data_IF_809271481942
#
_entry.id   IF_809271481942
#
_cell.length_a   1.000
_cell.length_b   1.000
_cell.length_c   1.000
_cell.angle_alpha   90.00
_cell.angle_beta   90.00
_cell.angle_gamma   90.00
#
_symmetry.space_group_name_H-M   'P 1'
#
loop_
_entity.id
_entity.type
_entity.pdbx_description
1 polymer ?
#
# COMPACT_ATOMS: atom_id res chain seq x y z
N UNK A 1 13.34 21.84 -16.18
CA UNK A 1 12.75 23.28 -15.73
C UNK A 1 12.49 24.01 -17.12
N UNK A 2 11.51 23.73 -18.09
CA UNK A 2 10.89 24.71 -19.26
C UNK A 2 9.99 25.11 -18.50
N UNK A 3 8.98 26.14 -18.90
CA UNK A 3 7.66 26.62 -19.35
C UNK A 3 7.15 25.99 -19.69
N UNK A 4 6.41 24.73 -19.83
CA UNK A 4 5.81 23.91 -20.96
C UNK A 4 4.59 24.75 -21.62
N UNK A 5 3.62 25.51 -20.93
CA UNK A 5 2.41 26.17 -21.52
C UNK A 5 1.66 26.89 -20.35
N UNK A 6 1.25 28.15 -20.62
CA UNK A 6 0.54 28.97 -19.92
C UNK A 6 -0.95 28.53 -19.81
N UNK A 7 -2.04 29.39 -18.84
CA UNK A 7 -2.92 28.51 -19.14
C UNK A 7 -4.05 30.24 -18.52
N UNK A 8 -5.08 30.27 -18.33
CA UNK A 8 -6.14 31.33 -17.54
C UNK A 8 -6.67 30.00 -17.10
N UNK A 9 -7.10 30.27 -15.26
CA UNK A 9 -7.55 28.82 -14.55
C UNK A 9 -9.14 29.20 -15.14
N UNK A 10 -9.64 30.16 -15.77
CA UNK A 10 -11.00 30.38 -16.11
C UNK A 10 -11.49 28.91 -17.36
N UNK A 11 -9.93 29.02 -17.86
CA UNK A 11 -10.08 27.98 -19.19
C UNK A 11 -9.45 26.57 -19.09
N UNK A 12 -8.99 26.16 -18.28
CA UNK A 12 -8.17 25.39 -18.11
C UNK A 12 -9.07 23.71 -16.98
N UNK A 13 -8.38 22.60 -17.47
CA UNK A 13 -8.99 21.79 -16.16
C UNK A 13 -7.50 21.04 -15.53
N UNK A 14 -8.08 20.36 -14.66
CA UNK A 14 -7.70 19.47 -14.06
C UNK A 14 -6.77 18.66 -14.95
N UNK A 15 -6.88 18.14 -15.64
CA UNK A 15 -6.43 17.20 -16.35
C UNK A 15 -5.55 17.54 -17.66
N UNK A 16 -5.97 18.95 -18.09
CA UNK A 16 -4.92 19.31 -19.23
C UNK A 16 -4.06 20.13 -18.57
N UNK A 17 -3.61 20.79 -16.72
CA UNK A 17 -2.61 20.64 -16.54
C UNK A 17 -1.84 19.38 -16.21
N UNK A 18 -2.46 18.49 -15.65
CA UNK A 18 -1.65 17.11 -15.52
C UNK A 18 -1.60 16.58 -16.75
N UNK A 19 -1.80 16.74 -18.16
CA UNK A 19 -1.07 16.34 -18.89
C UNK A 19 0.06 17.02 -19.62
N UNK A 20 0.05 18.50 -19.46
CA UNK A 20 0.93 19.08 -19.74
C UNK A 20 2.20 19.44 -18.71
N UNK A 21 2.08 19.07 -17.45
CA UNK A 21 2.74 18.78 -16.00
C UNK A 21 3.87 17.60 -16.76
N UNK A 22 3.20 16.34 -17.03
CA UNK A 22 3.74 15.00 -17.41
C UNK A 22 4.30 15.38 -19.11
N UNK A 23 3.58 15.57 -19.67
CA UNK A 23 4.08 15.96 -21.34
C UNK A 23 3.24 14.58 -21.90
N UNK A 24 2.50 14.10 -21.28
CA UNK A 24 1.60 13.12 -22.32
C UNK A 24 0.02 12.92 -21.64
N UNK A 25 -0.50 12.52 -22.37
CA UNK A 25 -2.05 12.40 -21.32
C UNK A 25 -1.59 11.10 -20.11
N UNK A 26 -2.92 11.53 -19.16
CA UNK A 26 -2.61 10.82 -17.66
C UNK A 26 -3.91 10.66 -17.58
N UNK A 27 -3.89 8.72 -17.46
CA UNK A 27 -5.57 8.84 -16.98
C UNK A 27 -5.79 7.89 -15.90
N UNK A 28 -5.86 8.87 -15.24
CA UNK A 28 -6.27 8.99 -13.58
C UNK A 28 -7.13 7.83 -13.36
N UNK A 29 -8.22 7.30 -14.18
CA UNK A 29 -9.20 6.17 -14.48
C UNK A 29 -8.85 4.89 -15.19
N UNK A 30 -8.32 4.04 -14.11
CA UNK A 30 -8.08 2.85 -14.36
C UNK A 30 -8.92 1.71 -14.95
N UNK A 31 -9.02 1.02 -15.65
CA UNK A 31 -9.67 -0.17 -16.11
C UNK A 31 -9.42 -0.89 -15.29
N UNK A 32 -10.62 -1.51 -14.40
CA UNK A 32 -10.19 -2.46 -13.05
C UNK A 32 -10.36 -4.10 -14.48
N UNK A 33 -9.28 -4.78 -14.37
CA UNK A 33 -9.78 -5.90 -14.90
C UNK A 33 -10.73 -6.84 -14.05
N UNK A 34 -11.95 -7.05 -14.80
CA UNK A 34 -13.15 -8.09 -14.36
C UNK A 34 -12.22 -9.39 -13.79
N UNK A 35 -12.00 -9.75 -13.04
CA UNK A 35 -11.09 -11.09 -12.24
C UNK A 35 -11.85 -11.59 -10.94
N UNK A 36 -12.37 -12.83 -11.17
CA UNK A 36 -13.43 -14.19 -10.26
C UNK A 36 -12.75 -13.87 -9.12
N UNK A 37 -12.89 -13.14 -8.15
CA UNK A 37 -12.54 -13.04 -6.64
C UNK A 37 -12.55 -14.54 -6.31
N UNK A 38 -11.32 -14.77 -5.56
CA UNK A 38 -10.74 -16.13 -4.26
C UNK A 38 -11.13 -16.43 -3.68
N UNK A 39 -10.48 -17.45 -2.59
CA UNK A 39 -10.68 -17.66 -1.44
C UNK A 39 -10.56 -16.43 -0.55
N UNK A 40 -11.13 -16.42 0.76
CA UNK A 40 -10.20 -15.10 1.89
C UNK A 40 -8.74 -16.07 1.73
N UNK A 41 -8.36 -14.78 2.04
CA UNK A 41 -6.43 -15.11 2.13
C UNK A 41 -6.27 -14.39 3.45
N UNK A 42 -7.25 -13.19 3.50
CA UNK A 42 -6.71 -12.39 5.15
C UNK A 42 -7.84 -12.79 5.92
N UNK A 43 -8.70 -12.96 6.62
CA UNK A 43 -9.47 -12.97 7.80
C UNK A 43 -9.29 -11.73 9.10
N UNK A 44 -9.88 -11.17 9.49
CA UNK A 44 -9.56 -10.40 10.83
C UNK A 44 -10.98 -10.58 11.38
N UNK A 45 -11.07 -10.49 12.81
CA UNK A 45 -12.16 -11.22 13.51
C UNK A 45 -12.30 -10.69 14.68
N UNK A 46 -13.08 -9.97 15.06
CA UNK A 46 -13.13 -9.20 16.62
C UNK A 46 -11.76 -8.81 16.78
N UNK A 47 -11.00 -7.70 16.26
CA UNK A 47 -9.40 -7.47 16.75
C UNK A 47 -10.37 -5.56 17.24
N UNK A 48 -9.62 -5.93 18.33
CA UNK A 48 -9.18 -4.57 19.47
C UNK A 48 -7.85 -4.50 20.01
N UNK A 49 -7.63 -2.98 19.90
CA UNK A 49 -6.23 -2.52 19.93
C UNK A 49 -6.19 -1.37 21.10
N UNK A 50 -5.46 -1.36 22.17
CA UNK A 50 -5.29 -0.08 22.84
C UNK A 50 -3.56 0.62 22.51
N UNK A 51 -3.89 2.18 22.40
CA UNK A 51 -2.68 2.45 21.80
C UNK A 51 -1.61 2.51 23.43
N UNK A 52 -0.55 2.95 23.49
CA UNK A 52 0.51 3.05 24.48
C UNK A 52 -0.15 3.73 25.76
N UNK A 53 -0.42 4.61 25.27
CA UNK A 53 -1.64 5.74 26.24
C UNK A 53 -3.12 5.20 26.74
N UNK A 54 -3.37 3.98 26.61
CA UNK A 54 -4.39 3.14 26.76
C UNK A 54 -5.78 3.61 26.36
N UNK A 55 -5.74 4.08 25.07
CA UNK A 55 -7.00 4.78 23.81
C UNK A 55 -7.13 3.51 23.47
N UNK A 56 -8.27 3.02 23.44
CA UNK A 56 -8.97 2.15 22.51
C UNK A 56 -9.28 2.53 20.77
N UNK A 57 -7.87 2.53 20.40
CA UNK A 57 -8.06 2.97 18.90
C UNK A 57 -8.67 1.64 17.86
N UNK A 58 -8.83 0.84 17.89
CA UNK A 58 -9.46 -0.45 17.27
C UNK A 58 -10.45 -1.16 18.32
N UNK A 59 -11.91 -1.14 17.67
CA UNK A 59 -12.63 -1.74 18.34
C UNK A 59 -13.59 -2.72 17.76
N UNK A 60 -13.24 -3.96 17.81
CA UNK A 60 -14.39 -5.16 17.02
C UNK A 60 -13.86 -4.91 15.48
N UNK A 61 -12.71 -5.02 14.61
CA UNK A 61 -12.67 -4.79 13.56
C UNK A 61 -12.72 -6.28 13.20
N UNK A 62 -13.54 -6.56 11.94
CA UNK A 62 -13.97 -7.83 11.47
C UNK A 62 -13.91 -7.73 9.64
N UNK A 63 -13.41 -8.23 8.85
CA UNK A 63 -13.58 -8.26 7.70
C UNK A 63 -12.62 -9.06 7.03
N UNK A 64 -12.83 -10.00 5.72
CA UNK A 64 -12.04 -10.70 5.08
C UNK A 64 -11.77 -9.52 3.63
N UNK A 65 -10.40 -9.91 3.11
CA UNK A 65 -9.74 -9.76 2.04
C UNK A 65 -9.69 -11.23 1.61
N UNK A 66 -9.69 -10.94 -0.34
CA UNK A 66 -10.13 -12.45 -1.34
C UNK A 66 -8.76 -12.29 -1.70
N UNK A 67 -8.29 -13.38 -2.67
CA UNK A 67 -7.63 -13.59 -3.27
C UNK A 67 -7.74 -12.62 -4.64
N UNK A 68 -7.12 -12.03 -5.58
CA UNK A 68 -7.66 -10.89 -6.65
C UNK A 68 -8.34 -10.34 -6.07
N UNK A 69 -8.32 -9.54 -4.87
CA UNK A 69 -9.31 -8.07 -4.66
C UNK A 69 -8.47 -7.44 -4.39
N UNK A 70 -8.95 -6.23 -4.55
CA UNK A 70 -8.80 -4.71 -3.57
C UNK A 70 -9.56 -4.73 -2.71
N UNK A 71 -9.45 -4.89 -1.53
CA UNK A 71 -10.41 -4.01 -0.66
C UNK A 71 -9.98 -2.68 0.42
N UNK A 72 -10.32 -1.72 -0.05
CA UNK A 72 -10.22 -0.78 0.20
C UNK A 72 -10.71 0.00 1.75
N UNK A 73 -9.97 0.62 2.55
CA UNK A 73 -10.19 0.86 3.59
C UNK A 73 -10.66 2.85 3.58
N UNK A 74 -11.38 3.75 3.63
CA UNK A 74 -11.69 4.61 3.91
C UNK A 74 -12.12 5.20 5.03
N UNK A 75 -10.99 6.44 5.25
CA UNK A 75 -11.45 6.91 6.77
C UNK A 75 -10.46 8.44 6.75
N UNK A 76 -10.87 9.07 7.84
CA UNK A 76 -10.06 9.68 8.08
C UNK A 76 -9.12 9.33 8.68
N UNK A 77 -8.10 10.30 8.70
CA UNK A 77 -6.72 9.90 9.28
C UNK A 77 -6.44 10.12 11.05
N UNK A 78 -6.15 8.81 11.60
CA UNK A 78 -6.09 8.71 12.55
C UNK A 78 -7.37 8.31 13.55
N UNK A 79 -8.42 7.44 12.28
CA UNK A 79 -9.37 6.37 13.28
C UNK A 79 -9.00 5.48 12.74
N UNK A 80 -7.92 4.72 13.32
CA UNK A 80 -7.37 3.45 13.32
C UNK A 80 -6.76 2.36 12.12
N UNK A 81 -6.61 3.11 10.95
CA UNK A 81 -6.52 2.55 9.84
C UNK A 81 -4.49 1.70 10.04
N UNK A 82 -4.17 3.43 10.95
CA UNK A 82 -2.33 2.92 10.98
C UNK A 82 -1.83 1.78 11.61
N UNK A 83 -2.62 1.36 12.93
CA UNK A 83 -3.13 0.74 13.71
C UNK A 83 -3.07 -0.52 12.60
N UNK A 84 -4.27 -1.03 12.61
CA UNK A 84 -4.71 -1.82 11.72
C UNK A 84 -3.34 -2.52 10.70
N UNK A 85 -3.28 -1.74 10.09
CA UNK A 85 -1.63 -2.01 9.07
C UNK A 85 -0.80 -2.74 10.04
N UNK A 86 -0.25 -1.62 11.07
CA UNK A 86 0.88 -2.03 11.62
C UNK A 86 0.73 -3.86 12.79
N UNK A 87 -0.46 -3.61 12.82
CA UNK A 87 -0.96 -5.04 13.58
C UNK A 87 -0.80 -6.08 12.23
N UNK A 88 -1.12 -6.21 11.46
CA UNK A 88 -1.21 -6.82 10.48
C UNK A 88 0.13 -7.08 9.48
N UNK A 89 0.70 -6.46 9.44
CA UNK A 89 2.26 -6.49 9.04
C UNK A 89 3.39 -6.74 10.14
N UNK A 90 2.63 -6.76 11.80
CA UNK A 90 3.18 -7.75 12.69
C UNK A 90 4.53 -6.51 13.32
N UNK A 91 3.84 -5.27 13.29
CA UNK A 91 4.70 -4.19 13.84
C UNK A 91 4.41 -3.96 14.89
N UNK A 92 3.12 -3.96 15.07
CA UNK A 92 2.30 -3.78 16.52
C UNK A 92 1.66 -5.74 16.98
N UNK A 93 1.93 -5.68 17.84
CA UNK A 93 1.13 -7.01 19.04
C UNK A 93 -0.67 -7.03 18.59
N UNK A 94 -1.16 -8.10 18.20
CA UNK A 94 -2.44 -8.36 18.84
C UNK A 94 -2.79 -8.69 20.01
N UNK A 95 -3.54 -7.50 20.19
CA UNK A 95 -3.74 -7.91 21.70
C UNK A 95 -5.28 -8.72 22.00
N UNK A 96 -6.50 -8.23 21.31
CA UNK A 96 -7.73 -8.91 21.18
C UNK A 96 -7.60 -9.50 19.92
N UNK A 97 -8.82 -10.32 19.28
CA UNK A 97 -9.39 -11.40 17.98
C UNK A 97 -8.41 -12.12 17.25
N UNK A 98 -9.04 -11.85 16.80
CA UNK A 98 -8.12 -13.25 16.02
C UNK A 98 -7.96 -12.86 14.49
N UNK A 99 -6.42 -13.20 13.69
CA UNK A 99 -6.11 -13.06 12.44
C UNK A 99 -5.56 -14.33 11.63
N UNK A 100 -6.66 -14.84 10.77
CA UNK A 100 -5.86 -15.79 9.76
C UNK A 100 -5.53 -15.30 8.88
N UNK A 101 -4.12 -15.93 8.40
CA UNK A 101 -3.21 -15.39 6.79
C UNK A 101 -3.02 -16.60 6.59
N UNK A 102 -3.41 -16.99 5.19
CA UNK A 102 -3.39 -18.07 4.13
C UNK A 102 -3.70 -19.30 4.94
N UNK A 103 -4.52 -19.60 6.29
CA UNK A 103 -5.24 -20.76 6.48
C UNK A 103 -4.84 -20.83 7.82
N UNK A 104 -3.86 -20.05 8.42
CA UNK A 104 -2.99 -20.13 10.27
C UNK A 104 -3.95 -19.08 10.30
N UNK A 105 -3.94 -19.53 11.50
CA UNK A 105 -4.51 -18.57 12.89
C UNK A 105 -3.43 -17.96 13.80
N UNK A 106 -3.56 -16.74 14.15
CA UNK A 106 -2.77 -15.83 15.30
C UNK A 106 -3.55 -15.54 16.04
N UNK A 107 -3.40 -15.66 17.15
CA UNK A 107 -3.86 -15.53 18.81
C UNK A 107 -3.29 -14.11 19.15
N UNK A 108 -3.84 -13.57 20.01
CA UNK A 108 -3.50 -12.40 21.07
C UNK A 108 -2.22 -12.87 21.48
N UNK A 109 -1.14 -12.06 21.69
CA UNK A 109 -0.32 -12.18 22.07
C UNK A 109 0.72 -13.11 21.21
N UNK A 110 0.53 -13.84 20.91
CA UNK A 110 1.37 -15.08 20.22
C UNK A 110 2.30 -13.93 19.26
N UNK A 111 3.51 -14.76 19.20
CA UNK A 111 5.09 -14.40 18.20
C UNK A 111 4.30 -14.25 16.53
N UNK A 112 4.08 -12.76 16.59
CA UNK A 112 3.45 -12.23 15.45
C UNK A 112 4.28 -11.43 15.03
N UNK A 113 5.32 -11.14 14.14
CA UNK A 113 5.83 -10.43 13.61
C UNK A 113 6.26 -10.37 12.33
N UNK A 114 6.55 -8.88 11.57
CA UNK A 114 7.12 -8.53 10.58
C UNK A 114 8.06 -9.14 9.34
N UNK A 115 8.97 -10.15 10.60
CA UNK A 115 9.57 -11.52 9.63
C UNK A 115 8.73 -12.80 9.01
N UNK A 116 7.44 -13.32 10.34
CA UNK A 116 6.78 -14.09 10.31
C UNK A 116 5.55 -13.45 8.90
N UNK A 117 5.35 -12.11 8.62
CA UNK A 117 4.02 -11.71 8.42
C UNK A 117 5.04 -12.23 6.56
N UNK A 118 5.94 -11.64 6.53
CA UNK A 118 6.74 -11.91 5.35
C UNK A 118 6.95 -13.31 4.65
N UNK A 119 7.34 -14.29 5.70
CA UNK A 119 7.04 -15.58 5.39
C UNK A 119 5.97 -16.02 5.05
N UNK A 120 4.66 -15.96 5.50
CA UNK A 120 3.33 -15.92 5.03
C UNK A 120 3.01 -15.35 3.99
N UNK A 121 3.91 -14.57 3.36
CA UNK A 121 3.34 -14.12 2.24
C UNK A 121 3.10 -12.44 1.77
N UNK A 122 2.73 -12.07 3.17
CA UNK A 122 2.20 -10.51 3.78
C UNK A 122 3.70 -9.42 3.36
N UNK A 123 3.67 -9.06 2.62
CA UNK A 123 4.61 -7.40 2.11
C UNK A 123 3.55 -6.19 2.86
N UNK A 124 4.21 -5.13 3.24
CA UNK A 124 3.59 -4.19 3.27
C UNK A 124 4.16 -2.89 2.98
N UNK A 125 3.47 -2.08 2.12
CA UNK A 125 3.60 -0.38 2.10
C UNK A 125 3.45 0.23 2.92
N UNK A 126 4.11 0.86 3.69
CA UNK A 126 3.52 2.14 4.82
C UNK A 126 2.90 3.22 4.40
N UNK A 127 2.35 3.91 5.34
CA UNK A 127 1.99 4.99 5.03
C UNK A 127 3.09 6.18 4.76
N UNK A 128 3.61 5.95 5.79
CA UNK A 128 5.05 7.01 6.20
C UNK A 128 6.59 5.83 5.63
N UNK A 129 6.95 6.05 4.55
CA UNK A 129 7.57 5.86 3.61
C UNK A 129 9.53 6.15 4.29
N UNK A 130 9.09 7.27 5.33
CA UNK A 130 10.93 8.06 5.76
C UNK A 130 10.92 7.21 7.34
N UNK A 131 9.99 6.86 8.13
CA UNK A 131 9.31 6.39 9.11
C UNK A 131 9.43 5.09 8.97
N UNK A 132 8.92 4.13 7.93
CA UNK A 132 8.99 2.79 8.38
C UNK A 132 9.32 2.43 6.69
N UNK A 133 9.36 2.75 5.74
CA UNK A 133 10.07 2.22 4.48
C UNK A 133 11.40 2.04 3.71
N UNK A 134 11.97 3.24 4.31
CA UNK A 134 13.58 3.12 3.36
C UNK A 134 14.18 4.26 4.99
N UNK A 135 15.71 3.45 4.88
CA UNK A 135 16.63 4.30 5.91
C UNK A 135 17.59 5.30 4.89
N UNK A 136 17.02 6.22 4.77
CA UNK A 136 17.57 7.71 3.95
C UNK A 136 19.09 7.61 3.77
N UNK A 137 20.02 6.84 4.34
CA UNK A 137 21.18 7.92 4.04
C UNK A 137 21.88 6.04 3.43
N UNK A 138 21.04 5.07 3.55
CA UNK A 138 21.15 3.83 2.93
C UNK A 138 21.32 3.38 0.93
N UNK A 139 21.97 3.18 0.57
CA UNK A 139 22.00 3.26 -1.06
C UNK A 139 20.31 2.29 -1.44
N UNK A 140 19.79 2.81 -2.82
CA UNK A 140 18.95 1.89 -3.11
C UNK A 140 19.05 -0.19 -3.28
N UNK A 141 20.59 -0.21 -3.59
CA UNK A 141 20.48 -1.42 -3.21
C UNK A 141 20.33 -1.97 -1.48
N UNK A 142 20.66 -1.51 -0.88
CA UNK A 142 20.49 -2.00 0.56
C UNK A 142 18.93 -1.65 0.77
N UNK A 143 18.15 -0.53 0.62
CA UNK A 143 17.14 -0.35 0.76
C UNK A 143 15.55 -1.39 0.05
N UNK A 144 16.04 -1.90 -1.59
CA UNK A 144 15.67 -2.74 -2.08
C UNK A 144 15.43 -4.13 -1.82
N UNK A 145 16.72 -4.68 -1.04
CA UNK A 145 16.42 -5.85 0.40
C UNK A 145 16.25 -5.96 1.37
N UNK A 146 15.64 -4.62 1.83
CA UNK A 146 15.61 -4.65 3.58
C UNK A 146 14.37 -5.51 3.87
N UNK A 147 14.55 -6.49 4.59
CA UNK A 147 13.82 -7.26 5.48
C UNK A 147 13.53 -8.55 4.17
N UNK A 148 14.63 -8.78 3.09
CA UNK A 148 14.41 -9.58 2.46
C UNK A 148 15.93 -10.19 2.19
N UNK A 149 16.55 -9.77 2.80
CA UNK A 149 18.34 -10.06 2.38
C UNK A 149 19.06 -11.47 2.88
N UNK A 150 17.41 -12.16 3.66
CA UNK A 150 18.30 -13.43 3.41
C UNK A 150 17.73 -14.37 2.87
N UNK A 151 16.94 -13.83 2.03
CA UNK A 151 16.41 -14.45 0.43
C UNK A 151 17.70 -14.87 -0.36
N UNK A 152 18.00 -16.38 -0.82
CA UNK A 152 18.85 -17.39 -1.40
C UNK A 152 19.31 -16.53 -2.26
N UNK A 153 18.04 -15.78 -3.48
CA UNK A 153 18.64 -14.61 -4.46
C UNK A 153 19.56 -13.59 -4.44
N UNK A 154 19.95 -13.14 -3.30
CA UNK A 154 21.16 -12.14 -2.37
C UNK A 154 22.13 -12.79 -1.51
N UNK A 155 21.93 -14.24 -1.46
CA UNK A 155 23.46 -14.87 -1.16
C UNK A 155 23.94 -15.68 -1.91
N UNK A 156 25.00 -16.08 -1.19
CA UNK A 156 25.76 -17.34 -1.28
C UNK A 156 26.56 -17.53 -0.16
N UNK A 157 25.94 -18.62 0.16
CA UNK A 157 25.74 -19.58 1.27
C UNK A 157 25.36 -18.65 2.65
N UNK A 158 26.35 -18.14 3.17
CA UNK A 158 26.08 -17.60 4.49
C UNK A 158 26.77 -16.02 4.89
N UNK A 159 27.20 -15.70 3.66
CA UNK A 159 27.25 -14.10 3.30
C UNK A 159 26.31 -13.52 1.67
N UNK A 160 26.30 -12.11 1.91
CA UNK A 160 25.48 -11.48 0.95
C UNK A 160 26.22 -11.26 -0.09
N UNK A 161 25.98 -11.68 -1.31
CA UNK A 161 26.56 -11.63 -2.89
C UNK A 161 26.22 -10.02 -3.74
N UNK A 162 26.80 -9.01 -3.11
CA UNK A 162 26.65 -7.97 -3.62
C UNK A 162 26.42 -7.18 -5.29
N UNK A 163 27.56 -8.39 -5.75
CA UNK A 163 26.88 -8.82 -7.25
C UNK A 163 25.82 -8.61 -7.19
N UNK A 164 25.38 -9.92 -7.02
CA UNK A 164 23.80 -10.27 -6.82
C UNK A 164 23.23 -9.24 -6.92
N UNK A 165 23.19 -8.69 -5.60
CA UNK A 165 22.10 -7.61 -5.16
C UNK A 165 22.30 -6.33 -6.66
N UNK A 166 23.19 -6.09 -6.58
CA UNK A 166 23.39 -4.92 -7.39
C UNK A 166 22.90 -5.08 -8.72
N UNK A 167 23.06 -6.42 -9.35
CA UNK A 167 22.33 -6.37 -10.65
C UNK A 167 20.93 -6.50 -10.62
N UNK A 168 20.28 -7.07 -9.53
CA UNK A 168 19.03 -7.59 -9.39
C UNK A 168 18.71 -5.95 -8.81
N UNK A 169 19.10 -5.66 -8.37
CA UNK A 169 18.74 -3.51 -7.88
C UNK A 169 18.53 -3.05 -9.33
N UNK A 170 19.47 -3.21 -10.51
CA UNK A 170 19.28 -2.20 -11.42
C UNK A 170 18.53 -2.45 -11.93
N UNK A 171 18.01 -4.06 -12.84
CA UNK A 171 17.17 -4.15 -13.19
C UNK A 171 15.31 -4.06 -12.33
N UNK A 172 15.29 -3.73 -11.21
CA UNK A 172 14.27 -3.28 -10.28
C UNK A 172 13.87 -1.57 -10.73
N UNK A 173 15.25 -1.34 -10.46
CA UNK A 173 14.97 0.49 -10.72
C UNK A 173 14.51 0.97 -11.80
N UNK A 174 15.17 -0.11 -12.93
CA UNK A 174 14.41 0.11 -13.97
C UNK A 174 13.17 -0.44 -14.48
N UNK A 175 12.75 -1.28 -13.86
CA UNK A 175 11.49 -2.04 -14.42
C UNK A 175 10.38 -0.97 -13.67
N UNK A 176 10.38 -0.47 -12.63
CA UNK A 176 9.50 0.47 -11.65
C UNK A 176 10.08 2.00 -11.99
N UNK A 177 10.67 2.13 -13.22
CA UNK A 177 11.16 3.62 -13.36
C UNK A 177 11.56 4.51 -12.37
N UNK A 178 12.51 4.07 -11.28
CA UNK A 178 13.06 4.85 -10.28
C UNK A 178 14.28 5.14 -10.84
N UNK A 179 14.25 6.72 -10.68
CA UNK A 179 14.95 7.62 -11.73
C UNK A 179 15.82 8.40 -10.24
N UNK A 180 17.37 8.57 -10.50
CA UNK A 180 17.77 8.04 -11.64
C UNK A 180 17.74 6.69 -10.78
N UNK A 181 18.41 5.84 -12.39
CA UNK A 181 18.57 4.37 -12.90
C UNK A 181 19.61 4.00 -12.10
N UNK A 182 20.09 3.85 -10.65
CA UNK A 182 21.37 3.73 -10.13
C UNK A 182 21.25 2.77 -8.76
N UNK A 183 21.34 1.79 -8.67
CA UNK A 183 21.60 0.60 -7.85
C UNK A 183 22.32 1.47 -6.27
N UNK A 184 23.14 1.89 -6.85
CA UNK A 184 24.32 2.49 -6.16
C UNK A 184 23.98 4.16 -5.70
N UNK A 185 23.23 4.59 -5.87
CA UNK A 185 22.83 6.32 -5.07
C UNK A 185 22.42 5.92 -3.73
N UNK A 186 22.31 6.79 -2.43
CA UNK A 186 21.99 7.17 -1.58
C UNK A 186 19.97 7.30 -1.44
N UNK A 187 19.09 6.55 -1.45
CA UNK A 187 17.58 6.87 -1.03
C UNK A 187 17.50 8.32 -0.55
N UNK A 188 18.43 8.56 0.23
CA UNK A 188 17.83 10.05 0.49
C UNK A 188 18.02 11.19 -0.30
N UNK A 189 18.35 11.02 -1.24
CA UNK A 189 18.80 11.64 -2.89
C UNK A 189 17.71 11.66 -4.22
N UNK A 190 16.47 10.92 -3.70
CA UNK A 190 15.75 10.40 -4.80
C UNK A 190 14.33 11.34 -4.63
N UNK A 191 13.86 11.93 -5.27
CA UNK A 191 12.35 12.91 -4.79
C UNK A 191 11.67 11.59 -4.06
N UNK A 192 10.93 12.42 -3.52
CA UNK A 192 9.78 11.20 -2.99
C UNK A 192 8.89 10.71 -3.98
N UNK A 193 8.64 10.82 -4.84
CA UNK A 193 8.11 9.83 -5.98
C UNK A 193 8.83 8.34 -6.09
N UNK A 194 10.31 8.78 -6.24
CA UNK A 194 11.04 7.74 -6.05
C UNK A 194 11.21 7.23 -5.56
N UNK A 195 11.60 7.43 -4.04
CA UNK A 195 11.39 6.89 -2.81
C UNK A 195 10.20 6.24 -2.66
N UNK A 196 8.83 6.33 -2.82
CA UNK A 196 7.73 5.66 -3.24
C UNK A 196 7.80 4.63 -4.19
N UNK A 197 8.10 4.75 -5.46
CA UNK A 197 8.54 3.38 -6.44
C UNK A 197 9.44 2.50 -5.74
N UNK A 198 10.57 3.39 -5.29
CA UNK A 198 11.23 1.75 -4.65
C UNK A 198 11.03 1.43 -3.64
N UNK A 199 10.08 1.81 -2.65
CA UNK A 199 9.26 0.91 -1.76
C UNK A 199 8.64 -0.27 -1.98
N UNK A 200 7.48 0.40 -3.31
CA UNK A 200 6.30 -0.24 -4.08
C UNK A 200 7.38 -1.47 -4.75
N UNK A 201 7.96 -1.35 -5.52
CA UNK A 201 9.31 -2.05 -6.23
C UNK A 201 9.43 -3.36 -5.07
N UNK A 202 10.26 -2.80 -4.10
CA UNK A 202 10.18 -4.25 -3.14
C UNK A 202 10.13 -5.00 -2.70
N UNK A 203 8.44 -4.06 -2.46
CA UNK A 203 7.06 -5.24 -1.80
C UNK A 203 6.63 -5.94 -3.13
N UNK A 204 6.45 -5.44 -4.08
CA UNK A 204 5.87 -5.65 -5.32
C UNK A 204 6.84 -6.89 -5.32
N UNK A 205 8.05 -6.89 -6.20
CA UNK A 205 9.08 -8.07 -6.56
C UNK A 205 9.15 -9.34 -5.13
N UNK A 206 8.67 -9.31 -4.50
CA UNK A 206 8.63 -10.04 -3.59
C UNK A 206 8.07 -11.32 -3.44
N UNK A 207 6.68 -10.84 -4.22
CA UNK A 207 5.67 -11.90 -4.99
C UNK A 207 4.59 -12.47 -4.13
N UNK A 208 4.15 -11.12 -2.97
CA UNK A 208 3.25 -11.53 -1.83
C UNK A 208 2.00 -11.88 -2.06
N UNK A 209 1.19 -12.95 -1.49
CA UNK A 209 -0.06 -13.28 -1.64
C UNK A 209 -1.13 -12.26 -0.93
N UNK A 210 -0.58 -11.48 0.10
CA UNK A 210 -1.31 -10.73 0.72
C UNK A 210 -0.57 -9.14 0.21
N UNK A 211 -0.55 -7.99 0.01
CA UNK A 211 0.10 -6.96 -0.18
C UNK A 211 -0.97 -5.55 1.02
N UNK A 212 -0.53 -5.38 1.74
CA UNK A 212 -0.94 -4.47 2.80
C UNK A 212 -0.35 -2.72 2.28
N UNK A 213 -1.24 -1.74 1.47
CA UNK A 213 -1.07 -0.89 1.28
C UNK A 213 -1.30 0.27 1.92
N UNK A 214 -0.78 1.58 2.66
CA UNK A 214 -1.15 2.52 3.36
C UNK A 214 -0.64 4.08 2.06
N UNK A 215 -1.48 4.47 1.85
CA UNK A 215 -1.22 6.00 1.57
C UNK A 215 -0.07 5.97 0.01
N UNK A 216 -0.74 4.66 -0.85
CA UNK A 216 0.51 4.78 -1.97
C UNK A 216 0.83 6.30 -2.70
N UNK A 217 -0.29 6.81 -3.30
CA UNK A 217 0.60 8.55 -3.65
C UNK A 217 0.48 9.38 -3.04
N UNK A 218 0.33 9.45 -1.55
CA UNK A 218 1.09 10.39 -0.56
C UNK A 218 2.44 11.06 -0.94
N UNK A 219 2.43 12.47 -1.46
CA UNK A 219 3.37 12.87 -1.53
C UNK A 219 4.04 12.85 -2.79
N UNK A 220 3.55 12.52 -4.06
CA UNK A 220 4.17 11.92 -5.51
C UNK A 220 3.64 12.93 -6.45
N UNK A 221 4.32 12.90 -7.47
CA UNK A 221 4.29 13.68 -8.71
C UNK A 221 2.22 13.17 -9.37
N UNK A 222 1.75 13.38 -10.34
CA UNK A 222 0.87 12.63 -11.15
C UNK A 222 1.21 11.67 -11.93
N UNK A 223 2.22 11.87 -12.37
CA UNK A 223 2.92 10.71 -13.44
C UNK A 223 3.32 9.25 -13.18
N UNK A 224 3.79 9.24 -11.67
CA UNK A 224 3.91 8.60 -10.28
C UNK A 224 2.90 8.11 -10.04
N UNK A 225 1.66 8.40 -9.89
CA UNK A 225 0.59 7.89 -9.26
C UNK A 225 -0.15 7.00 -10.78
N UNK A 226 -0.21 7.07 -11.80
CA UNK A 226 -0.64 6.46 -12.88
C UNK A 226 0.15 5.03 -12.50
N UNK A 227 1.48 5.39 -12.92
CA UNK A 227 2.33 3.91 -12.89
C UNK A 227 2.12 3.12 -11.70
N UNK A 228 2.27 3.49 -9.90
CA UNK A 228 1.41 3.12 -8.89
C UNK A 228 0.02 1.67 -8.94
N UNK A 229 -0.51 2.97 -9.69
CA UNK A 229 -2.38 2.28 -9.88
C UNK A 229 -1.61 1.02 -10.83
N UNK A 230 -1.21 1.04 -11.84
CA UNK A 230 -0.89 -0.04 -13.06
C UNK A 230 0.04 -1.05 -12.10
N UNK A 231 0.93 -0.60 -11.40
CA UNK A 231 1.61 -1.36 -10.63
C UNK A 231 0.91 -2.75 -9.93
N UNK A 232 -0.25 -1.74 -9.29
CA UNK A 232 -1.04 -2.39 -8.13
C UNK A 232 -2.43 -3.29 -8.79
N UNK A 233 -2.69 -3.08 -10.12
CA UNK A 233 -3.46 -3.80 -10.98
C UNK A 233 -3.10 -5.01 -11.80
N UNK A 234 -1.69 -4.62 -12.37
CA UNK A 234 -1.04 -5.94 -12.18
C UNK A 234 -0.70 -6.97 -11.34
N UNK A 235 -0.64 -6.54 -10.14
CA UNK A 235 -0.50 -7.48 -9.17
C UNK A 235 -1.56 -8.02 -8.56
N UNK A 236 -2.87 -7.07 -8.48
CA UNK A 236 -3.92 -7.90 -8.61
C UNK A 236 -4.93 -9.03 -9.77
N UNK A 237 -4.14 -8.70 -10.78
CA UNK A 237 -4.38 -9.49 -11.83
C UNK A 237 -3.30 -11.05 -11.85
N UNK A 238 -2.52 -10.88 -11.02
CA UNK A 238 -1.84 -12.30 -10.49
C UNK A 238 -2.41 -12.97 -9.59
N UNK A 239 -3.30 -12.78 -8.83
CA UNK A 239 -4.37 -12.89 -8.27
C UNK A 239 -3.74 -12.61 -6.65
N UNK A 240 -3.12 -11.47 -6.38
CA UNK A 240 -2.41 -10.90 -5.20
C UNK A 240 -3.68 -10.17 -4.49
N UNK A 241 -3.91 -10.65 -3.30
CA UNK A 241 -5.31 -10.06 -2.24
C UNK A 241 -4.08 -8.80 -2.11
N UNK A 242 -5.07 -7.47 -1.99
CA UNK A 242 -4.29 -5.83 -1.88
C UNK A 242 -5.59 -5.74 -0.67
N UNK A 243 -4.55 -4.95 0.58
CA UNK A 243 -5.60 -4.16 1.77
C UNK A 243 -4.99 -2.54 1.24
N UNK A 244 -5.83 -1.97 1.04
CA UNK A 244 -5.40 -0.47 0.09
C UNK A 244 -6.05 0.43 1.15
N UNK A 245 -5.04 0.99 2.11
CA UNK A 245 -5.17 1.92 3.01
C UNK A 245 -5.41 3.45 2.59
N UNK A 246 -6.44 4.50 2.17
CA UNK A 246 -6.00 5.66 1.95
C UNK A 246 -7.16 6.57 2.23
N UNK A 247 -6.85 7.77 2.33
CA UNK A 247 -8.04 9.02 2.88
C UNK A 247 -8.13 9.67 1.68
N UNK A 248 -7.75 9.64 0.41
CA UNK A 248 -8.12 10.03 -0.99
C UNK A 248 -9.23 9.37 -0.99
N UNK A 249 -10.37 9.66 -1.41
CA UNK A 249 -11.92 8.76 -1.81
C UNK A 249 -11.60 8.67 -2.94
N UNK A 250 -11.21 9.19 -4.32
CA UNK A 250 -11.17 9.09 -5.46
C UNK A 250 -9.77 8.02 -5.91
N UNK A 251 -9.18 7.26 -4.90
CA UNK A 251 -7.81 6.81 -4.75
C UNK A 251 -8.60 5.37 -4.24
N UNK A 252 -9.76 5.26 -3.42
CA UNK A 252 -10.00 3.92 -3.00
C UNK A 252 -11.29 3.57 -3.95
N UNK A 253 -11.74 4.55 -4.34
CA UNK A 253 -12.86 4.42 -5.56
C UNK A 253 -12.29 4.01 -7.04
N UNK A 254 -11.57 4.50 -7.47
CA UNK A 254 -10.72 4.20 -8.52
C UNK A 254 -10.22 2.77 -8.60
N UNK A 255 -9.42 2.28 -7.18
CA UNK A 255 -8.73 1.37 -6.93
C UNK A 255 -9.35 -0.26 -6.68
N UNK A 256 -10.41 0.27 -5.71
CA UNK A 256 -10.90 -1.09 -4.96
C UNK A 256 -12.11 -1.79 -5.66
N UNK A 257 -12.34 -2.84 -5.50
CA UNK A 257 -13.22 -3.50 -5.39
C UNK A 257 -14.56 -3.70 -4.27
N UNK A 258 -14.13 -3.86 -3.08
CA UNK A 258 -14.96 -3.70 -2.19
C UNK A 258 -14.29 -2.39 -1.26
N UNK A 259 -15.29 -1.86 -0.99
CA UNK A 259 -14.71 -0.36 0.39
C UNK A 259 -15.31 -0.84 1.70
N UNK A 260 -14.39 -0.46 2.87
CA UNK A 260 -14.95 -0.69 4.34
C UNK A 260 -14.57 0.72 4.38
N UNK A 261 -15.90 1.44 5.26
CA UNK A 261 -15.28 2.53 6.09
C UNK A 261 -15.13 2.43 7.52
N UNK A 262 -14.21 3.08 7.63
CA UNK A 262 -13.63 3.25 8.90
C UNK A 262 -13.89 4.39 9.57
N UNK A 263 -14.88 4.66 10.69
CA UNK A 263 -14.59 5.20 12.07
C UNK A 263 -14.55 5.51 13.24
N UNK A 264 -13.65 6.61 13.94
CA UNK A 264 -13.18 6.17 15.30
C UNK A 264 -13.12 4.58 15.69
N UNK A 265 -12.06 4.32 15.07
CA UNK A 265 -11.39 2.95 14.94
C UNK A 265 -12.98 1.69 15.11
N UNK A 266 -14.26 1.80 14.29
CA UNK A 266 -14.85 0.94 13.82
C UNK A 266 -15.33 1.07 12.83
N UNK A 267 -15.60 -0.32 12.19
CA UNK A 267 -16.09 -0.15 11.01
C UNK A 267 -17.62 -0.02 10.96
N UNK A 268 -18.12 1.43 10.19
CA UNK A 268 -19.32 1.87 9.92
C UNK A 268 -20.17 1.60 8.81
N UNK A 269 -19.45 0.72 7.73
CA UNK A 269 -20.47 0.44 6.53
C UNK A 269 -19.45 -0.09 5.85
N UNK A 270 -19.90 -0.80 5.04
CA UNK A 270 -19.24 -1.95 3.56
C UNK A 270 -20.14 -1.94 2.42
N UNK A 271 -19.37 -1.62 1.21
CA UNK A 271 -20.36 -1.55 0.20
C UNK A 271 -19.34 -1.66 -1.30
N UNK A 272 -19.82 -2.26 -2.16
CA UNK A 272 -18.96 -2.24 -3.91
C UNK A 272 -18.75 -1.08 -4.24
N UNK A 273 -17.56 -0.84 -4.64
CA UNK A 273 -16.92 0.22 -5.07
C UNK A 273 -18.22 0.98 -6.42
N UNK A 274 -18.69 -0.26 -7.39
CA UNK A 274 -19.61 0.03 -8.20
C UNK A 274 -20.93 0.73 -7.65
N UNK A 275 -21.17 0.40 -6.39
CA UNK A 275 -22.51 1.27 -5.78
C UNK A 275 -21.72 2.55 -5.09
N UNK A 276 -20.91 2.52 -4.64
CA UNK A 276 -20.10 3.68 -3.87
C UNK A 276 -20.17 5.18 -4.75
N UNK A 277 -20.94 6.08 -3.96
CA UNK A 277 -20.36 7.35 -4.24
C UNK A 277 -19.96 8.15 -2.92
N UNK A 278 -19.34 9.69 -3.29
CA UNK A 278 -18.48 10.02 -2.67
C UNK A 278 -18.56 10.84 -1.70
N UNK A 279 -20.45 11.00 -1.85
CA UNK A 279 -21.37 11.89 -0.71
C UNK A 279 -21.42 10.67 0.56
N UNK A 280 -21.81 9.69 0.22
CA UNK A 280 -22.49 8.44 0.94
C UNK A 280 -20.79 8.07 1.65
N UNK A 281 -19.78 7.90 0.95
CA UNK A 281 -18.84 7.65 1.74
C UNK A 281 -18.26 8.88 2.93
N UNK A 282 -18.29 9.38 2.08
CA UNK A 282 -17.82 11.29 2.96
C UNK A 282 -19.38 10.93 4.27
N UNK A 283 -20.04 10.96 4.63
CA UNK A 283 -20.95 10.85 5.57
C UNK A 283 -21.03 9.68 6.37
N UNK A 284 -20.79 8.28 5.97
CA UNK A 284 -19.95 7.37 6.58
C UNK A 284 -18.46 8.16 7.35
N UNK A 285 -17.46 8.05 6.85
CA UNK A 285 -16.50 8.75 7.40
C UNK A 285 -16.19 10.20 8.30
N UNK A 286 -17.50 10.90 8.54
CA UNK A 286 -18.27 11.59 9.45
C UNK A 286 -18.48 11.18 10.56
N UNK A 287 -19.53 9.96 10.32
CA UNK A 287 -20.49 9.38 11.38
C UNK A 287 -21.47 9.68 11.07
N UNK A 288 -22.12 10.63 10.29
CA UNK A 288 -23.23 10.94 10.24
C UNK A 288 -24.58 10.22 9.46
N UNK A 289 -24.09 8.84 8.91
CA UNK A 289 -24.57 7.63 8.56
C UNK A 289 -24.04 6.72 9.05
N UNK A 290 -24.87 5.55 9.96
CA UNK A 290 -23.89 4.24 10.23
C UNK A 290 -25.21 3.25 9.33
N UNK A 291 -24.56 2.15 8.38
CA UNK A 291 -25.31 1.27 7.17
C UNK A 291 -24.97 -0.05 7.79
#
# INVERSE_FOLDING_TARGET
GKVVADFSTEKTSPEELAENMVGRKVLLSIKKPTLKVGKPVLEVKNVSHESKDGVLVLKNISFDLKEGEILGIAGVAGNGQSELLDILSGIETLQKGQITVNDKTILPFQDWNSKKAREFGVAHVPEDRHKRGLVLPFYNYENSILGYHRNENYSSGFLMDKRKILNFVDDLVENFDVRPRSSSISSGKLSGGNQQKLVLAREIESNPNILLVGQPTRGVDIGAIERIYEDLMKLKSKGTAILLVSVELDEIMSLSDRIVVMNQGTIVGETNSSNATELDLGKMMSGLEQV
#
